data_IF_543265023176
#
_entry.id   IF_543265023176
#
_cell.length_a   1.000
_cell.length_b   1.000
_cell.length_c   1.000
_cell.angle_alpha   90.00
_cell.angle_beta   90.00
_cell.angle_gamma   90.00
#
_symmetry.space_group_name_H-M   'P 1'
#
loop_
_entity.id
_entity.type
_entity.pdbx_description
1 polymer ?
#
# COMPACT_ATOMS: atom_id res chain seq x y z
N UNK A 1 14.22 -6.78 33.04
CA UNK A 1 13.52 -5.85 32.78
C UNK A 1 14.32 -5.45 30.73
N UNK A 2 13.80 -6.11 29.55
CA UNK A 2 15.04 -5.54 28.18
C UNK A 2 14.13 -4.58 27.93
N UNK A 3 14.45 -3.54 27.69
CA UNK A 3 13.49 -2.77 26.97
C UNK A 3 13.76 -2.68 26.00
N UNK A 4 13.31 -2.72 24.61
CA UNK A 4 13.25 -3.22 23.16
C UNK A 4 13.52 -1.83 22.44
N UNK A 5 14.38 -1.39 21.50
CA UNK A 5 14.72 -0.08 21.30
C UNK A 5 13.30 0.21 20.42
N UNK A 6 13.12 1.08 20.86
CA UNK A 6 11.93 1.93 20.07
C UNK A 6 11.85 2.88 18.90
N UNK A 7 13.31 2.71 18.51
CA UNK A 7 13.90 3.38 17.08
C UNK A 7 15.16 2.53 16.47
N UNK A 8 15.49 2.03 15.45
CA UNK A 8 16.69 1.72 14.52
C UNK A 8 16.70 0.61 13.82
N UNK A 9 17.40 -0.12 13.63
CA UNK A 9 17.16 -1.59 12.82
C UNK A 9 16.20 -2.69 13.22
N UNK A 10 15.15 -3.31 12.57
CA UNK A 10 14.35 -4.21 13.11
C UNK A 10 15.57 -5.57 12.93
N UNK A 11 16.45 -6.25 13.83
CA UNK A 11 17.23 -7.29 14.02
C UNK A 11 16.50 -8.27 14.31
N UNK A 12 17.06 -9.50 14.05
CA UNK A 12 16.24 -10.83 14.14
C UNK A 12 15.90 -11.51 16.16
N UNK A 13 16.77 -10.69 16.73
CA UNK A 13 16.88 -10.67 18.06
C UNK A 13 15.41 -10.09 18.61
N UNK A 14 15.46 -8.58 18.07
CA UNK A 14 14.43 -7.96 18.32
C UNK A 14 12.98 -8.38 17.76
N UNK A 15 13.29 -8.87 16.65
CA UNK A 15 11.82 -9.55 15.84
C UNK A 15 11.08 -10.93 16.82
N UNK A 16 12.01 -11.93 17.07
CA UNK A 16 12.12 -12.66 17.52
C UNK A 16 11.24 -12.64 19.36
N UNK A 17 11.75 -11.28 19.92
CA UNK A 17 10.97 -10.48 21.33
C UNK A 17 9.74 -10.28 21.09
N UNK A 18 9.70 -9.83 19.76
CA UNK A 18 8.36 -8.88 19.32
C UNK A 18 7.08 -10.34 19.13
N UNK A 19 7.54 -10.89 18.42
CA UNK A 19 6.53 -12.60 18.46
C UNK A 19 6.49 -13.47 19.53
N UNK A 20 7.49 -13.70 20.00
CA UNK A 20 7.33 -13.86 22.33
C UNK A 20 6.35 -13.22 22.34
N UNK A 21 6.08 -11.49 22.37
CA UNK A 21 5.58 -10.92 23.44
C UNK A 21 4.17 -10.89 22.54
N UNK A 22 4.02 -10.70 21.23
CA UNK A 22 2.69 -10.69 20.49
C UNK A 22 2.37 -9.18 20.36
N UNK A 23 3.67 -8.12 20.56
CA UNK A 23 3.34 -6.84 20.72
C UNK A 23 3.21 -6.08 19.35
N UNK A 24 2.27 -5.22 19.39
CA UNK A 24 2.18 -4.45 18.74
C UNK A 24 3.69 -3.47 17.71
N UNK A 25 3.39 -3.14 16.26
CA UNK A 25 4.69 -2.98 16.14
C UNK A 25 4.43 -1.11 15.93
N UNK A 26 3.29 -1.06 16.25
CA UNK A 26 2.26 1.01 16.23
C UNK A 26 3.41 1.79 16.65
N UNK A 27 4.07 1.39 17.85
CA UNK A 27 4.78 1.93 18.41
C UNK A 27 5.86 2.30 18.17
N UNK A 28 6.78 1.22 17.37
CA UNK A 28 7.85 1.12 17.25
C UNK A 28 8.20 1.54 15.86
N UNK A 29 9.29 2.54 15.51
CA UNK A 29 10.24 3.40 14.25
C UNK A 29 11.14 3.05 14.08
N UNK A 30 10.88 1.70 13.35
CA UNK A 30 12.23 0.90 12.40
C UNK A 30 12.71 1.54 11.49
N UNK A 31 13.77 2.15 11.03
CA UNK A 31 13.82 2.35 9.79
C UNK A 31 14.54 1.81 9.32
N UNK A 32 15.01 0.66 9.34
CA UNK A 32 15.36 -0.79 8.48
C UNK A 32 14.83 -1.93 8.88
N UNK A 33 15.45 -2.85 8.27
CA UNK A 33 15.01 -4.40 8.83
C UNK A 33 15.88 -5.25 7.79
N UNK A 34 16.27 -5.95 8.70
CA UNK A 34 16.68 -7.27 7.93
C UNK A 34 16.27 -8.56 7.49
N UNK A 35 16.59 -9.29 6.47
CA UNK A 35 15.87 -10.49 5.86
C UNK A 35 15.33 -11.21 6.55
N UNK A 36 16.21 -11.94 7.61
CA UNK A 36 15.65 -12.55 8.78
C UNK A 36 14.95 -12.20 9.75
N UNK A 37 15.00 -10.71 10.05
CA UNK A 37 14.15 -10.35 10.83
C UNK A 37 13.29 -10.29 10.08
N UNK A 38 12.70 -9.89 8.96
CA UNK A 38 11.28 -9.84 8.00
C UNK A 38 10.59 -11.30 7.79
N UNK A 39 11.08 -11.84 7.59
CA UNK A 39 10.80 -13.44 7.72
C UNK A 39 10.09 -13.95 9.12
N UNK A 40 10.08 -13.67 10.50
CA UNK A 40 10.31 -14.12 11.85
C UNK A 40 9.19 -13.16 11.87
N UNK A 41 8.83 -11.83 11.66
CA UNK A 41 7.78 -10.88 12.23
C UNK A 41 6.34 -11.01 11.41
N UNK A 42 6.52 -11.86 10.20
CA UNK A 42 5.51 -12.46 9.74
C UNK A 42 4.64 -13.29 10.22
N UNK A 43 5.73 -14.06 11.05
CA UNK A 43 4.66 -15.02 12.07
C UNK A 43 4.04 -14.64 13.23
N UNK A 44 3.57 -13.10 13.25
CA UNK A 44 2.80 -12.39 13.53
C UNK A 44 1.39 -12.14 13.24
N UNK A 45 0.15 -12.96 14.00
CA UNK A 45 -0.76 -12.89 13.73
C UNK A 45 -1.67 -11.08 13.45
N UNK A 46 -2.00 -10.70 12.55
CA UNK A 46 -2.68 -9.40 12.95
C UNK A 46 -2.22 -8.35 11.28
N UNK A 47 -1.91 -7.51 11.96
CA UNK A 47 -1.30 -6.21 10.96
C UNK A 47 -0.49 -5.99 11.56
N UNK A 48 0.92 -5.58 10.26
CA UNK A 48 2.45 -5.46 10.76
C UNK A 48 2.31 -4.08 9.94
N UNK A 49 2.14 -2.99 10.77
CA UNK A 49 2.45 -1.79 10.77
C UNK A 49 4.35 -1.65 10.80
N UNK A 50 4.88 -1.32 9.53
CA UNK A 50 5.66 -0.73 9.28
C UNK A 50 6.04 0.89 9.04
N UNK A 51 5.23 1.56 9.05
CA UNK A 51 5.21 3.28 8.85
C UNK A 51 6.59 4.13 8.62
N UNK A 52 7.51 3.56 9.51
CA UNK A 52 8.88 3.79 9.47
C UNK A 52 10.26 3.77 8.73
N UNK A 53 9.87 2.37 8.00
CA UNK A 53 10.85 1.44 7.59
C UNK A 53 11.30 2.08 5.46
N UNK A 54 12.17 3.24 6.17
CA UNK A 54 12.69 3.76 5.05
C UNK A 54 13.63 2.86 3.49
N UNK A 55 13.94 1.84 4.26
CA UNK A 55 15.25 1.16 3.46
C UNK A 55 14.95 -0.23 3.34
N UNK A 56 14.30 -0.79 2.53
CA UNK A 56 14.21 -2.22 2.32
C UNK A 56 14.54 -2.49 1.55
N UNK A 57 15.50 -3.90 1.12
CA UNK A 57 16.10 -4.67 0.21
C UNK A 57 15.39 -5.88 -0.33
N UNK A 58 15.07 -5.91 -1.14
CA UNK A 58 14.02 -7.04 -1.91
C UNK A 58 13.91 -8.10 -1.63
N UNK A 59 15.00 -9.12 -0.85
CA UNK A 59 15.23 -9.94 0.74
C UNK A 59 14.59 -9.47 1.70
N UNK A 60 14.13 -8.08 1.86
CA UNK A 60 13.27 -8.33 3.23
C UNK A 60 11.74 -7.91 2.40
N UNK A 61 11.63 -7.31 1.59
CA UNK A 61 10.67 -6.72 0.81
C UNK A 61 9.55 -8.24 1.00
N UNK A 62 10.42 -9.39 -0.31
CA UNK A 62 9.77 -10.55 -0.21
C UNK A 62 9.44 -11.29 1.47
N UNK A 63 10.29 -11.47 2.30
CA UNK A 63 9.84 -11.60 3.62
C UNK A 63 8.54 -11.36 3.72
N UNK A 64 8.55 -10.05 3.57
CA UNK A 64 7.26 -9.02 4.47
C UNK A 64 6.03 -9.50 3.66
N UNK A 65 6.53 -9.68 2.21
CA UNK A 65 5.22 -9.92 1.44
C UNK A 65 4.66 -11.50 1.31
N UNK A 66 5.03 -12.37 2.23
CA UNK A 66 4.91 -13.52 2.75
C UNK A 66 3.55 -13.55 3.52
N UNK A 67 3.65 -12.22 3.95
CA UNK A 67 2.68 -12.28 5.13
C UNK A 67 0.90 -12.62 5.03
N UNK A 68 0.54 -12.84 5.76
CA UNK A 68 -1.30 -13.32 5.04
C UNK A 68 -2.27 -12.33 5.93
N UNK A 69 -1.49 -10.95 6.78
CA UNK A 69 -2.41 -10.12 7.65
C UNK A 69 -2.37 -8.95 6.71
N UNK A 70 -2.57 -8.21 7.02
CA UNK A 70 -2.66 -6.72 6.97
C UNK A 70 -1.04 -6.12 6.70
N UNK A 71 -0.53 -5.41 5.75
CA UNK A 71 1.12 -5.09 5.91
C UNK A 71 1.05 -3.37 5.56
N UNK A 72 0.92 -2.59 6.53
CA UNK A 72 1.38 -1.02 6.67
C UNK A 72 2.90 -0.59 6.06
N UNK A 73 3.42 0.27 4.96
CA UNK A 73 4.56 0.63 4.78
C UNK A 73 4.40 2.04 4.79
N UNK A 74 3.89 3.04 5.02
CA UNK A 74 3.37 4.53 5.21
C UNK A 74 4.39 5.39 5.18
N UNK A 75 6.32 4.81 5.16
CA UNK A 75 6.99 5.59 4.93
C UNK A 75 7.80 6.11 3.34
N UNK A 76 7.09 4.78 2.63
CA UNK A 76 7.49 4.46 1.18
C UNK A 76 7.23 6.01 0.40
N UNK A 77 7.76 6.87 -0.20
CA UNK A 77 7.65 8.21 -1.49
C UNK A 77 7.59 7.87 -2.27
N UNK A 78 8.56 6.75 -2.51
CA UNK A 78 8.74 6.17 -4.06
C UNK A 78 8.87 4.89 -4.27
N UNK A 79 7.92 4.22 -5.38
CA UNK A 79 7.62 2.76 -5.62
C UNK A 79 8.72 2.76 -6.61
N UNK A 80 9.34 1.65 -6.74
CA UNK A 80 10.27 1.26 -7.58
C UNK A 80 9.64 -0.45 -8.27
N UNK A 81 9.30 -0.59 -9.54
CA UNK A 81 9.22 -1.31 -10.55
C UNK A 81 8.82 -2.71 -9.66
N UNK A 82 10.69 -2.94 -8.69
CA UNK A 82 11.11 -4.37 -8.35
C UNK A 82 10.18 -4.67 -7.15
N UNK A 83 9.79 -2.85 -6.28
CA UNK A 83 9.27 -3.10 -4.87
C UNK A 83 7.61 -3.71 -4.98
N UNK A 84 6.81 -3.06 -6.24
CA UNK A 84 5.89 -3.06 -6.80
C UNK A 84 5.42 -4.83 -6.64
N UNK A 85 6.43 -5.49 -7.58
CA UNK A 85 6.21 -6.81 -8.35
C UNK A 85 6.46 -7.86 -7.17
N UNK A 86 7.40 -7.29 -6.25
CA UNK A 86 7.17 -8.28 -4.87
C UNK A 86 6.17 -8.10 -3.45
N UNK A 87 5.80 -6.56 -3.97
CA UNK A 87 4.33 -6.84 -2.89
C UNK A 87 3.06 -6.87 -3.77
N UNK A 88 2.88 -7.19 -5.00
CA UNK A 88 1.50 -7.93 -5.53
C UNK A 88 1.54 -9.07 -5.26
N UNK A 89 2.99 -9.75 -4.66
CA UNK A 89 2.64 -11.59 -4.62
C UNK A 89 1.97 -11.41 -3.14
N UNK A 90 1.99 -10.43 -2.09
CA UNK A 90 1.15 -10.25 -1.11
C UNK A 90 -0.22 -10.66 -1.05
N UNK A 91 -0.74 -11.19 -0.13
CA UNK A 91 -2.16 -11.40 0.10
C UNK A 91 -2.93 -10.96 1.09
N UNK A 92 -3.57 -10.47 1.20
CA UNK A 92 -4.19 -9.31 2.30
C UNK A 92 -4.20 -7.47 2.07
N UNK A 93 -4.39 -6.91 2.79
CA UNK A 93 -4.71 -5.25 3.13
C UNK A 93 -3.14 -4.90 3.04
N UNK A 94 -2.69 -3.76 1.67
CA UNK A 94 -1.56 -3.14 2.03
C UNK A 94 -2.00 -1.80 1.76
N UNK A 95 -1.24 -1.55 2.62
CA UNK A 95 -1.37 0.26 2.90
C UNK A 95 -0.09 0.93 2.75
N UNK A 96 -0.08 2.35 1.55
CA UNK A 96 0.90 2.82 0.65
C UNK A 96 0.57 4.35 1.24
N UNK A 97 -0.14 4.60 1.72
CA UNK A 97 -0.76 6.12 2.03
C UNK A 97 0.33 7.50 1.53
N UNK A 98 1.52 6.90 1.81
CA UNK A 98 2.88 7.79 1.64
C UNK A 98 3.27 7.69 0.11
N UNK A 99 3.01 6.65 -0.84
CA UNK A 99 3.48 6.37 -1.53
C UNK A 99 3.07 7.72 -2.77
N UNK A 100 3.99 8.86 -2.97
CA UNK A 100 3.39 10.05 -3.82
C UNK A 100 4.20 9.76 -5.25
N UNK A 101 5.08 8.74 -5.73
CA UNK A 101 5.38 8.84 -6.91
C UNK A 101 5.54 7.33 -7.47
N UNK A 102 5.24 6.93 -8.49
CA UNK A 102 5.50 5.36 -9.02
C UNK A 102 5.05 5.20 -10.46
N UNK A 103 6.16 4.50 -11.42
CA UNK A 103 6.07 4.24 -12.61
C UNK A 103 4.82 3.60 -12.87
N UNK A 104 4.44 3.60 -14.57
CA UNK A 104 3.42 2.47 -14.88
C UNK A 104 3.46 1.41 -15.05
N UNK A 105 4.87 0.79 -15.18
CA UNK A 105 5.11 -0.59 -14.54
C UNK A 105 4.77 -1.33 -13.43
N UNK A 106 5.21 -0.18 -12.26
CA UNK A 106 4.60 -0.87 -10.99
C UNK A 106 3.41 -0.92 -10.59
N UNK A 107 2.85 0.49 -11.55
CA UNK A 107 1.32 0.58 -11.03
C UNK A 107 0.42 -1.03 -11.96
N UNK A 108 1.00 -1.62 -12.93
CA UNK A 108 0.53 -2.50 -13.69
C UNK A 108 0.43 -4.03 -12.66
N UNK A 109 1.76 -3.96 -11.76
CA UNK A 109 2.54 -5.03 -10.90
C UNK A 109 1.70 -4.62 -10.46
N UNK A 110 1.12 -3.71 -9.01
CA UNK A 110 -0.16 -3.37 -8.08
C UNK A 110 -1.32 -4.12 -8.94
N UNK A 111 -1.96 -3.89 -9.85
CA UNK A 111 -2.78 -4.35 -10.46
C UNK A 111 -2.93 -5.67 -9.92
N UNK A 112 -2.08 -6.56 -10.16
CA UNK A 112 -1.95 -8.24 -9.90
C UNK A 112 -2.43 -8.50 -8.08
N UNK A 113 -1.86 -8.01 -7.74
CA UNK A 113 -2.18 -8.02 -6.14
C UNK A 113 -3.47 -8.45 -5.82
N UNK A 114 -3.52 -9.25 -4.37
CA UNK A 114 -4.63 -9.80 -4.43
C UNK A 114 -5.39 -9.27 -3.15
N UNK A 115 -6.12 -8.33 -3.09
CA UNK A 115 -6.53 -8.01 -1.89
C UNK A 115 -7.31 -5.91 -1.85
N UNK A 116 -7.01 -5.58 -0.93
CA UNK A 116 -7.26 -4.38 -0.47
C UNK A 116 -6.03 -3.30 -0.30
N UNK A 117 -5.64 -2.64 -1.21
CA UNK A 117 -4.54 -1.34 -1.83
C UNK A 117 -5.08 -0.73 -1.32
N UNK A 118 -3.91 0.21 -0.32
CA UNK A 118 -4.70 1.90 -0.17
C UNK A 118 -3.80 2.99 -0.13
N UNK A 119 -3.76 3.41 -1.58
CA UNK A 119 -2.86 4.91 -1.86
C UNK A 119 -3.18 5.93 -2.00
N UNK A 120 -3.42 6.19 -0.86
CA UNK A 120 -4.07 8.09 -0.25
C UNK A 120 -3.20 8.84 -0.44
N UNK A 121 -1.55 8.34 -0.54
CA UNK A 121 -0.80 9.62 -0.71
C UNK A 121 -0.45 9.85 -2.27
N UNK A 122 -1.13 9.21 -2.76
CA UNK A 122 -0.75 9.46 -4.27
C UNK A 122 -0.91 10.87 -5.38
N UNK A 123 0.18 11.76 -5.99
CA UNK A 123 -0.25 12.92 -6.23
C UNK A 123 -0.12 12.89 -8.05
N UNK A 124 0.42 11.67 -8.24
CA UNK A 124 0.05 11.34 -9.82
C UNK A 124 -0.50 10.17 -9.90
N UNK A 125 -1.05 10.28 -10.96
CA UNK A 125 -2.11 8.68 -11.22
C UNK A 125 -1.46 8.11 -12.49
N UNK A 126 -0.78 7.29 -12.59
CA UNK A 126 -0.19 6.21 -13.26
C UNK A 126 -1.80 5.49 -14.70
N UNK A 127 -1.04 5.71 -15.74
CA UNK A 127 -1.79 5.26 -16.78
C UNK A 127 -2.65 4.15 -16.12
N UNK A 128 -2.14 3.15 -15.90
CA UNK A 128 -2.95 1.77 -15.73
C UNK A 128 -3.68 1.77 -14.87
N UNK A 129 -4.14 2.47 -13.36
CA UNK A 129 -5.00 2.73 -12.56
C UNK A 129 -5.89 3.59 -12.92
N UNK A 130 -5.35 4.75 -14.08
CA UNK A 130 -6.56 5.19 -14.68
C UNK A 130 -7.24 4.59 -15.41
N UNK A 131 -6.72 3.60 -16.33
CA UNK A 131 -7.34 2.85 -16.90
C UNK A 131 -8.69 2.13 -16.26
N UNK A 132 -7.84 1.46 -15.43
CA UNK A 132 -8.57 0.76 -14.44
C UNK A 132 -9.28 1.69 -13.70
N UNK A 133 -9.86 2.84 -13.23
CA UNK A 133 -10.51 3.76 -12.95
C UNK A 133 -11.58 3.74 -14.12
N UNK A 134 -10.89 4.28 -15.41
CA UNK A 134 -11.67 4.63 -16.48
C UNK A 134 -13.08 3.48 -16.62
N UNK A 135 -12.37 2.23 -16.72
CA UNK A 135 -13.24 0.76 -17.03
C UNK A 135 -14.09 0.94 -16.21
N UNK A 136 -14.02 1.22 -14.87
CA UNK A 136 -14.76 1.39 -13.62
C UNK A 136 -16.24 2.44 -13.59
N UNK A 137 -15.60 3.48 -14.13
CA UNK A 137 -16.22 4.61 -13.94
C UNK A 137 -17.43 5.05 -15.90
N UNK A 138 -16.92 4.16 -16.09
CA UNK A 138 -17.98 4.34 -17.44
C UNK A 138 -19.73 4.20 -17.20
N UNK A 139 -19.96 5.38 -16.70
CA UNK A 139 -21.71 5.76 -17.28
C UNK A 139 -22.28 5.48 -16.23
N UNK A 140 -21.99 5.42 -14.90
CA UNK A 140 -23.57 5.11 -13.57
C UNK A 140 -22.62 5.01 -12.29
N UNK A 141 -21.50 5.22 -12.16
CA UNK A 141 -20.97 5.11 -10.73
C UNK A 141 -20.95 6.50 -10.41
N UNK A 142 -20.74 7.41 -10.99
CA UNK A 142 -20.21 8.85 -10.29
C UNK A 142 -21.48 9.75 -9.73
N UNK A 143 -22.58 9.07 -9.68
CA UNK A 143 -24.19 9.21 -8.49
C UNK A 143 -24.13 8.22 -7.18
N UNK A 144 -22.77 7.51 -7.50
CA UNK A 144 -22.81 6.69 -6.07
C UNK A 144 -21.58 7.08 -5.78
N UNK A 145 -20.67 7.87 -5.92
CA UNK A 145 -19.36 7.89 -4.92
C UNK A 145 -20.34 7.96 -3.14
N UNK A 146 -20.10 6.97 -2.67
CA UNK A 146 -20.66 6.88 -1.18
C UNK A 146 -19.46 7.35 -0.52
N UNK A 147 -19.42 8.48 0.29
CA UNK A 147 -18.00 9.01 0.97
C UNK A 147 -18.79 7.85 2.48
N UNK A 148 -17.34 7.45 2.18
CA UNK A 148 -16.63 6.47 3.88
C UNK A 148 -17.35 7.53 5.01
N UNK A 149 -18.89 7.25 5.81
CA UNK A 149 -19.31 7.57 6.98
C UNK A 149 -18.52 8.00 7.95
N UNK A 150 -17.33 8.75 7.54
CA UNK A 150 -16.84 8.94 9.34
C UNK A 150 -15.50 9.22 8.98
N UNK A 151 -14.68 9.84 7.88
CA UNK A 151 -13.09 10.51 7.68
C UNK A 151 -13.56 11.63 6.91
N UNK A 152 -12.62 12.29 7.68
CA UNK A 152 -12.56 13.87 6.67
C UNK A 152 -11.74 14.14 4.82
N UNK A 153 -11.20 12.67 4.99
CA UNK A 153 -10.67 12.40 3.95
C UNK A 153 -11.37 11.90 2.09
N UNK A 154 -11.76 12.81 1.51
CA UNK A 154 -12.53 12.07 0.29
C UNK A 154 -12.03 10.95 -0.23
N UNK A 155 -12.09 10.05 -0.34
CA UNK A 155 -11.33 8.43 -0.71
C UNK A 155 -12.49 8.17 -1.91
N UNK A 156 -11.81 7.30 -3.09
CA UNK A 156 -12.66 6.87 -3.64
C UNK A 156 -11.93 5.12 -3.64
N UNK A 157 -12.94 4.47 -3.34
CA UNK A 157 -13.03 2.32 -3.49
C UNK A 157 -13.35 2.66 -4.82
N UNK A 158 -12.35 1.55 -5.39
CA UNK A 158 -12.54 0.87 -6.37
C UNK A 158 -12.69 -0.74 -6.13
N UNK A 159 -13.76 -1.74 -6.61
CA UNK A 159 -13.81 -2.97 -6.68
C UNK A 159 -13.07 -3.51 -7.97
N UNK A 160 -12.42 -4.27 -8.39
CA UNK A 160 -12.37 -5.06 -9.48
C UNK A 160 -12.02 -6.39 -9.53
N UNK A 161 -12.75 -7.32 -9.48
CA UNK A 161 -12.35 -8.77 -8.91
C UNK A 161 -12.18 -8.56 -7.50
N UNK A 162 -10.68 -9.28 -7.16
CA UNK A 162 -10.51 -9.12 -5.91
C UNK A 162 -9.16 -8.38 -5.71
N UNK A 163 -9.05 -7.33 -6.36
CA UNK A 163 -8.92 -6.02 -6.24
C UNK A 163 -9.48 -4.84 -5.02
N UNK A 164 -9.35 -4.76 -3.87
CA UNK A 164 -10.29 -3.29 -3.78
C UNK A 164 -8.91 -1.78 -3.67
N UNK A 165 -9.15 -1.18 -4.55
CA UNK A 165 -7.85 -0.01 -4.82
C UNK A 165 -8.92 1.18 -4.10
N UNK A 166 -8.24 1.64 -2.94
CA UNK A 166 -8.84 2.85 -2.45
C UNK A 166 -7.79 4.36 -2.77
N UNK A 167 -8.15 5.35 -3.30
CA UNK A 167 -7.70 6.38 -3.37
C UNK A 167 -8.31 7.72 -2.57
N UNK A 168 -6.78 8.20 -2.72
CA UNK A 168 -7.94 9.65 -2.27
C UNK A 168 -7.88 10.72 -3.26
N UNK A 169 -9.16 11.09 -3.02
CA UNK A 169 -10.01 12.46 -4.47
C UNK A 169 -9.27 14.02 -3.77
N UNK A 170 -8.51 14.21 -4.50
CA UNK A 170 -7.14 15.80 -4.53
C UNK A 170 -5.92 15.23 -5.30
N UNK A 171 -6.10 14.09 -5.78
CA UNK A 171 -4.95 13.84 -7.11
C UNK A 171 -5.81 14.93 -8.16
N UNK A 172 -4.95 16.04 -8.29
CA UNK A 172 -4.89 17.26 -9.45
C UNK A 172 -5.44 16.10 -10.29
N UNK A 173 -6.63 16.51 -10.69
CA UNK A 173 -6.99 15.76 -12.51
C UNK A 173 -6.82 16.61 -13.13
N UNK A 174 -5.39 17.20 -13.34
CA UNK A 174 -4.63 18.02 -14.03
C UNK A 174 -4.60 17.03 -15.88
N UNK A 175 -5.15 16.05 -15.69
CA UNK A 175 -5.22 14.76 -16.72
C UNK A 175 -7.11 14.56 -17.29
N UNK A 176 -7.90 14.86 -16.34
CA UNK A 176 -8.97 14.80 -16.72
C UNK A 176 -9.41 16.05 -17.64
N UNK A 177 -8.48 15.93 -18.41
CA UNK A 177 -8.57 16.49 -20.36
C UNK A 177 -9.41 15.20 -20.46
N UNK A 178 -10.35 14.97 -20.28
CA UNK A 178 -11.67 14.47 -20.78
C UNK A 178 -11.34 14.63 -22.61
N UNK A 179 -10.64 14.46 -23.71
CA UNK A 179 -10.53 14.41 -25.19
C UNK A 179 -12.38 13.78 -24.96
N UNK A 180 -13.29 14.72 -24.75
CA UNK A 180 -14.75 14.45 -24.76
C UNK A 180 -14.97 15.55 -25.98
N UNK A 181 -13.75 16.01 -26.96
CA UNK A 181 -14.63 17.22 -27.89
C UNK A 181 -14.71 15.96 -29.15
N UNK A 182 -15.67 15.14 -29.52
CA UNK A 182 -15.68 14.30 -30.61
C UNK A 182 -16.75 12.65 -31.00
N UNK A 183 -17.80 13.27 -29.65
CA UNK A 183 -19.02 12.26 -29.72
C UNK A 183 -20.20 13.27 -29.73
N UNK A 184 -20.17 13.76 -31.08
CA UNK A 184 -21.40 14.20 -30.91
C UNK A 184 -22.67 13.33 -31.06
N UNK A 185 -24.00 13.80 -31.08
CA UNK A 185 -25.23 13.37 -30.79
C UNK A 185 -25.61 12.13 -31.61
#
# INVERSE_FOLDING_TARGET
>A
MICLPRSGCLTFNIAKKLVKRQASLEDYRFKSTTPYAAWEIVKLPGILCLDYVTKLSPLCTSGLASHRGGLSLNSITTMPVWRAEILATHIGRLWLDSVRTMSDEAAESLMTHQGELFLRGLIKLPLPFFILLARHLDGSTLRNLMPHPGGADESLTIREGDLVLTLRLGLVVDSFRPCLAGISV
#
